data_IF_962830326824
#
_entry.id   IF_962830326824
#
_cell.length_a   1.000
_cell.length_b   1.000
_cell.length_c   1.000
_cell.angle_alpha   90.00
_cell.angle_beta   90.00
_cell.angle_gamma   90.00
#
_symmetry.space_group_name_H-M   'P 1'
#
loop_
_entity.id
_entity.type
_entity.pdbx_description
1 polymer ?
#
# COMPACT_ATOMS: atom_id res chain seq x y z
N UNK A 1 -4.00 -6.06 1.62
CA UNK A 1 -3.76 -4.81 2.53
C UNK A 1 -5.02 -4.93 3.80
N UNK A 2 -6.14 -5.18 3.50
CA UNK A 2 -6.88 -5.33 5.05
C UNK A 2 -6.12 -5.91 5.74
N UNK A 3 -5.59 -7.43 5.76
CA UNK A 3 -5.32 -8.38 6.40
C UNK A 3 -3.60 -7.72 7.10
N UNK A 4 -3.01 -6.92 6.41
CA UNK A 4 -1.89 -6.20 6.20
C UNK A 4 -2.06 -4.96 7.25
N UNK A 5 -2.84 -4.58 7.64
CA UNK A 5 -3.02 -3.55 8.03
C UNK A 5 -3.92 -3.74 10.02
N UNK A 6 -4.91 -5.18 9.55
CA UNK A 6 -5.25 -5.90 11.12
C UNK A 6 -4.14 -6.15 11.81
N UNK A 7 -2.75 -7.20 10.77
CA UNK A 7 -1.82 -7.93 11.22
C UNK A 7 -0.41 -6.17 11.80
N UNK A 8 -0.62 -5.37 11.07
CA UNK A 8 0.20 -3.73 11.73
C UNK A 8 -0.49 -3.84 12.84
N UNK A 9 -1.90 -3.68 13.03
CA UNK A 9 -2.30 -3.18 14.32
C UNK A 9 -2.67 -4.19 15.89
N UNK A 10 -2.31 -5.50 15.22
CA UNK A 10 -2.27 -6.31 16.44
C UNK A 10 -0.97 -6.28 16.54
N UNK A 11 0.18 -6.82 16.02
CA UNK A 11 1.73 -6.38 16.53
C UNK A 11 2.15 -4.98 16.48
N UNK A 12 1.29 -4.19 16.76
CA UNK A 12 2.19 -2.48 17.39
C UNK A 12 1.59 -3.10 18.98
N UNK A 13 0.31 -3.57 19.03
CA UNK A 13 -0.30 -4.05 20.66
C UNK A 13 0.72 -4.96 20.88
N UNK A 14 2.03 -5.32 20.67
CA UNK A 14 2.90 -6.31 21.45
C UNK A 14 3.90 -6.28 20.88
N UNK A 15 4.54 -4.98 21.05
CA UNK A 15 5.68 -4.24 21.14
C UNK A 15 6.30 -4.24 22.46
N UNK A 16 7.83 -4.65 22.23
CA UNK A 16 8.39 -4.62 23.88
C UNK A 16 8.41 -3.20 24.29
N UNK A 17 7.99 -2.16 23.87
CA UNK A 17 8.59 -0.61 24.34
C UNK A 17 7.27 0.20 23.74
N UNK A 18 6.64 0.96 24.40
CA UNK A 18 5.77 2.43 23.32
C UNK A 18 6.48 3.08 21.98
N UNK A 19 6.14 2.79 21.41
CA UNK A 19 5.96 3.58 19.89
C UNK A 19 6.51 5.41 20.38
N UNK A 20 8.00 5.71 19.60
CA UNK A 20 7.74 6.96 19.41
C UNK A 20 6.51 7.94 18.63
N UNK A 21 6.23 9.13 18.70
CA UNK A 21 5.67 9.44 18.06
C UNK A 21 5.61 9.66 16.60
N UNK A 22 7.29 9.76 15.95
CA UNK A 22 7.72 9.94 14.51
C UNK A 22 7.21 8.82 14.31
N UNK A 23 7.67 7.74 14.76
CA UNK A 23 7.63 6.25 14.68
C UNK A 23 5.89 5.99 14.42
N UNK A 24 5.11 5.93 15.39
CA UNK A 24 3.89 5.78 14.90
C UNK A 24 3.18 6.75 13.87
N UNK A 25 3.49 7.57 13.61
CA UNK A 25 3.09 8.83 12.11
C UNK A 25 4.08 7.74 10.56
N UNK A 26 4.76 7.25 11.24
CA UNK A 26 5.30 6.23 10.15
C UNK A 26 4.76 5.41 9.88
N UNK A 27 4.15 4.65 10.90
CA UNK A 27 3.03 3.31 10.58
C UNK A 27 1.85 3.95 10.18
N UNK A 28 1.22 4.64 11.00
CA UNK A 28 0.20 5.15 10.39
C UNK A 28 -0.01 5.54 9.26
N UNK A 29 0.94 6.50 8.56
CA UNK A 29 0.81 7.11 7.19
C UNK A 29 0.79 5.86 6.18
N UNK A 30 2.26 5.24 6.79
CA UNK A 30 2.58 3.88 5.67
C UNK A 30 1.49 2.69 5.67
N UNK A 31 0.62 2.70 6.53
CA UNK A 31 0.02 1.76 6.17
C UNK A 31 -1.60 2.49 5.50
N UNK A 32 -2.13 4.38 5.96
CA UNK A 32 -2.92 4.78 5.53
C UNK A 32 -2.88 5.07 3.60
N UNK A 33 -1.36 5.17 2.91
CA UNK A 33 -1.10 5.49 1.85
C UNK A 33 -1.37 4.13 0.83
N UNK A 34 -1.40 2.95 1.38
CA UNK A 34 -1.97 1.79 0.56
C UNK A 34 -3.76 2.00 0.07
N UNK A 35 -4.54 2.73 0.17
CA UNK A 35 -5.87 3.16 0.08
C UNK A 35 -6.13 3.44 -1.11
N UNK A 36 -4.50 4.50 -1.76
CA UNK A 36 -5.19 4.98 -3.38
C UNK A 36 -4.78 3.97 -4.19
N UNK A 37 -3.76 3.11 -3.66
CA UNK A 37 -3.39 2.15 -3.95
C UNK A 37 -4.61 0.85 -4.54
N UNK A 38 -5.33 0.55 -3.43
CA UNK A 38 -6.22 -0.49 -3.58
C UNK A 38 -7.11 0.17 -4.48
N UNK A 39 -8.12 1.36 -4.06
CA UNK A 39 -8.81 2.25 -5.42
C UNK A 39 -8.39 1.96 -6.69
N UNK A 40 -7.04 2.39 -7.24
CA UNK A 40 -6.18 2.42 -8.33
C UNK A 40 -6.01 0.71 -9.28
N UNK A 41 -6.57 -0.39 -7.85
CA UNK A 41 -6.52 -1.54 -8.59
C UNK A 41 -8.02 -1.93 -9.27
N UNK A 42 -9.09 -1.51 -8.88
CA UNK A 42 -10.06 -1.31 -9.17
C UNK A 42 -10.53 -0.09 -10.53
N UNK A 43 -9.40 0.68 -10.69
CA UNK A 43 -9.57 1.07 -11.62
C UNK A 43 -8.72 0.58 -12.33
N UNK A 44 -7.42 -0.05 -12.36
CA UNK A 44 -6.82 -0.59 -13.83
C UNK A 44 -7.97 -1.51 -14.00
N UNK A 45 -8.41 -2.33 -13.60
CA UNK A 45 -9.66 -3.45 -13.93
C UNK A 45 -10.63 -2.72 -14.91
N UNK A 46 -11.33 -1.78 -14.48
CA UNK A 46 -12.09 -0.93 -15.29
C UNK A 46 -11.23 -0.50 -16.74
N UNK A 47 -9.85 -0.09 -16.26
CA UNK A 47 -9.30 0.74 -17.52
C UNK A 47 -8.63 0.07 -18.66
N UNK A 48 -8.28 -1.39 -17.68
CA UNK A 48 -7.34 -2.40 -18.91
C UNK A 48 -6.10 -1.89 -18.23
N UNK A 49 -5.25 -0.95 -16.80
CA UNK A 49 -3.89 -1.20 -16.95
C UNK A 49 -3.57 -2.13 -16.60
N UNK A 50 -2.28 -2.26 -17.22
CA UNK A 50 -1.62 -3.91 -17.18
C UNK A 50 -0.09 -3.62 -16.53
N UNK A 51 0.54 -2.61 -16.57
CA UNK A 51 2.00 -2.52 -16.49
C UNK A 51 1.99 -2.51 -15.21
N UNK A 52 1.58 -2.30 -14.04
CA UNK A 52 2.04 -3.05 -12.65
C UNK A 52 0.86 -3.88 -12.11
N UNK A 53 -0.08 -4.55 -12.66
CA UNK A 53 -0.78 -5.10 -12.19
C UNK A 53 -1.58 -5.89 -13.54
N UNK A 54 -0.99 -6.52 -14.08
CA UNK A 54 -1.59 -7.55 -15.76
C UNK A 54 -2.65 -7.85 -15.54
N UNK A 55 -3.07 -9.23 -14.04
CA UNK A 55 -3.94 -9.69 -13.64
C UNK A 55 -5.16 -8.75 -13.66
N UNK A 56 -5.05 -7.26 -13.33
CA UNK A 56 -6.34 -6.77 -13.01
C UNK A 56 -6.71 -6.15 -14.75
N UNK A 57 -6.03 -6.09 -15.55
CA UNK A 57 -6.79 -5.17 -16.64
C UNK A 57 -6.89 -6.24 -18.06
N UNK A 58 -6.35 -7.19 -18.05
CA UNK A 58 -6.18 -9.15 -18.73
C UNK A 58 -8.03 -8.36 -19.44
N UNK A 59 -9.07 -8.37 -19.08
CA UNK A 59 -10.46 -8.37 -19.08
C UNK A 59 -10.39 -7.43 -19.88
N UNK A 60 -9.91 -6.21 -20.07
CA UNK A 60 -10.67 -4.59 -20.63
C UNK A 60 -9.69 -4.70 -21.74
N UNK A 61 -10.10 -3.10 -22.46
CA UNK A 61 -9.63 -2.95 -23.72
C UNK A 61 -8.14 -2.57 -23.90
N UNK A 62 -7.27 -2.07 -22.61
CA UNK A 62 -6.12 -1.33 -22.51
C UNK A 62 -6.58 -0.07 -22.22
N UNK A 63 -5.21 0.32 -21.50
CA UNK A 63 -5.81 1.79 -20.71
C UNK A 63 -4.51 2.98 -21.64
N UNK A 64 -4.85 4.15 -21.67
CA UNK A 64 -4.16 4.97 -21.85
C UNK A 64 -2.82 5.55 -21.49
N UNK A 65 -1.65 5.99 -21.42
CA UNK A 65 -0.33 6.00 -20.73
C UNK A 65 -0.67 7.00 -19.31
N UNK A 66 -1.23 7.79 -19.07
CA UNK A 66 -1.78 8.39 -18.18
C UNK A 66 -2.47 7.35 -16.83
N UNK A 67 -3.29 6.58 -17.34
CA UNK A 67 -3.96 5.76 -16.61
C UNK A 67 -3.17 4.82 -15.98
N UNK A 68 -2.09 4.44 -16.72
CA UNK A 68 -0.99 3.54 -16.42
C UNK A 68 -0.05 3.99 -15.10
N UNK A 69 0.23 5.70 -15.38
CA UNK A 69 1.00 6.29 -14.30
C UNK A 69 0.03 6.49 -13.23
N UNK A 70 -1.24 6.74 -13.31
CA UNK A 70 -1.83 6.64 -11.93
C UNK A 70 -1.49 5.67 -11.34
N UNK A 71 -1.73 4.39 -11.67
CA UNK A 71 -1.69 3.33 -11.09
C UNK A 71 -0.20 3.14 -10.33
N UNK A 72 0.82 2.89 -11.46
CA UNK A 72 1.79 3.05 -11.24
C UNK A 72 2.84 4.29 -10.03
N UNK A 73 2.04 5.63 -9.83
CA UNK A 73 2.29 6.44 -8.81
C UNK A 73 1.89 6.03 -7.51
N UNK A 74 0.46 5.21 -7.56
CA UNK A 74 -0.10 4.89 -6.66
C UNK A 74 0.36 3.82 -6.00
N UNK A 75 0.73 2.59 -6.49
CA UNK A 75 1.81 1.46 -6.00
C UNK A 75 2.85 1.81 -5.46
N UNK A 76 3.85 2.87 -6.05
CA UNK A 76 5.28 3.56 -5.64
C UNK A 76 5.14 3.96 -4.21
N UNK A 77 4.32 4.73 -4.42
CA UNK A 77 3.74 5.39 -2.97
C UNK A 77 3.22 4.38 -1.44
N UNK A 78 2.83 3.53 -2.09
CA UNK A 78 2.16 2.56 -0.88
C UNK A 78 3.50 1.67 -0.93
N UNK A 79 4.34 1.48 -1.47
CA UNK A 79 5.37 0.73 -1.06
C UNK A 79 6.57 1.50 -0.30
N UNK A 80 6.65 3.03 -0.47
CA UNK A 80 7.27 3.80 0.17
C UNK A 80 7.11 3.85 1.30
N UNK A 81 5.69 4.23 1.43
CA UNK A 81 5.02 3.66 2.74
C UNK A 81 5.17 2.63 3.52
N UNK A 82 4.53 1.72 2.85
CA UNK A 82 4.94 0.23 3.49
C UNK A 82 6.28 -0.19 4.24
N UNK A 83 7.26 0.02 3.48
CA UNK A 83 8.30 -0.49 3.65
C UNK A 83 9.14 0.12 5.41
N UNK A 84 8.70 1.33 5.56
CA UNK A 84 9.81 1.74 6.48
C UNK A 84 8.59 1.40 8.00
N UNK A 85 7.65 1.64 7.38
CA UNK A 85 6.09 1.09 8.22
C UNK A 85 6.38 -0.20 9.05
N UNK A 86 6.43 -1.14 8.20
CA UNK A 86 7.02 -2.61 8.28
C UNK A 86 8.20 -3.06 8.93
N UNK A 87 9.69 -2.20 8.50
CA UNK A 87 10.87 -2.43 8.98
C UNK A 87 11.18 -1.82 10.91
N UNK A 88 9.88 -0.47 11.15
CA UNK A 88 9.96 -0.24 12.23
C UNK A 88 8.83 -1.20 13.51
N UNK A 89 8.13 -2.00 12.66
CA UNK A 89 7.22 -2.67 13.17
C UNK A 89 7.57 -4.33 13.67
N UNK A 90 8.83 -4.53 12.73
CA UNK A 90 9.70 -5.96 12.80
C UNK A 90 10.78 -5.42 13.38
N UNK A 91 11.47 -4.21 13.99
CA UNK A 91 12.78 -3.85 14.54
C UNK A 91 12.22 -3.85 16.08
N UNK A 92 10.85 -3.61 16.42
CA UNK A 92 10.03 -3.07 17.58
C UNK A 92 9.65 -4.25 18.61
N UNK A 93 9.13 -5.84 17.75
CA UNK A 93 8.99 -7.16 18.04
C UNK A 93 9.83 -7.58 19.05
#
# INVERSE_FOLDING_TARGET
MGTMAIAAGVLVQHLSTPLQEWEARIIYWGVWVSWPMIFTQIAAAYWGANKMLPIAGEAAPGASPWKENVVAAAHIAAVLGNIPAWAIICWRL
#
